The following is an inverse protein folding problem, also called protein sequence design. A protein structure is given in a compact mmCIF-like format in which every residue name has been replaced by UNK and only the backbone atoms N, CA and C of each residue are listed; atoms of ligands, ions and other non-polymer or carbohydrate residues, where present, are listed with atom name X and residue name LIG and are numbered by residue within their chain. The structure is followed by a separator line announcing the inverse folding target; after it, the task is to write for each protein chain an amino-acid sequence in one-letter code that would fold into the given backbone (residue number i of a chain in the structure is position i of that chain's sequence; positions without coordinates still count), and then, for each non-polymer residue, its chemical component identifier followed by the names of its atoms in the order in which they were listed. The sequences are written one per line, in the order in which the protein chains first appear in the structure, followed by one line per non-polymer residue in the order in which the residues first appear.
data_IF_487847967082
#
_entry.id   IF_487847967082
#
_cell.length_a   1.000
_cell.length_b   1.000
_cell.length_c   1.000
_cell.angle_alpha   90.00
_cell.angle_beta   90.00
_cell.angle_gamma   90.00
#
_symmetry.space_group_name_H-M   'P 1'
#
loop_
_entity.id
_entity.type
_entity.pdbx_description
1 polymer ?
#
# COMPACT_ATOMS: atom_id res chain seq x y z
N UNK A 1 1.81 16.32 13.83
CA UNK A 1 0.71 15.32 13.17
C UNK A 1 1.63 14.62 12.11
N UNK A 2 0.77 13.97 11.88
CA UNK A 2 0.77 12.61 10.44
C UNK A 2 -0.60 12.77 9.83
N UNK A 3 -0.66 12.89 8.90
CA UNK A 3 -1.81 12.68 7.79
C UNK A 3 -1.54 11.93 7.09
N UNK A 4 -2.41 10.82 6.61
CA UNK A 4 -2.63 10.32 5.63
C UNK A 4 -4.00 9.97 4.99
N UNK A 5 -3.60 9.57 3.03
CA UNK A 5 -4.87 9.46 2.65
C UNK A 5 -5.68 8.41 2.80
N UNK A 6 -7.27 8.31 3.51
CA UNK A 6 -7.81 7.27 3.28
C UNK A 6 -8.48 6.85 2.26
N UNK A 7 -8.55 5.54 2.05
CA UNK A 7 -9.53 4.29 0.94
C UNK A 7 -9.30 5.23 -0.14
N UNK A 8 -8.44 5.01 -1.24
CA UNK A 8 -8.77 5.83 -2.23
C UNK A 8 -9.04 5.39 -3.44
N UNK A 9 -9.66 3.82 -2.96
CA UNK A 9 -10.81 2.85 -4.21
C UNK A 9 -11.81 3.46 -3.38
N UNK A 10 -12.79 3.99 -2.63
CA UNK A 10 -13.94 4.20 -1.79
C UNK A 10 -14.37 5.11 -2.92
N UNK A 11 -15.24 4.70 -3.87
CA UNK A 11 -16.08 5.23 -4.78
C UNK A 11 -15.01 5.31 -6.07
N UNK A 12 -14.37 5.10 -5.80
CA UNK A 12 -13.03 5.63 -7.07
C UNK A 12 -12.58 6.69 -6.93
N UNK A 13 -12.01 6.97 -6.21
CA UNK A 13 -12.00 8.56 -5.60
C UNK A 13 -10.99 8.89 -6.13
N UNK A 14 -9.66 8.52 -6.02
CA UNK A 14 -8.26 8.85 -6.67
C UNK A 14 -7.43 7.97 -7.34
N UNK A 15 -6.94 8.68 -8.49
CA UNK A 15 -5.96 7.35 -9.62
C UNK A 15 -5.06 7.45 -8.59
N UNK A 16 -3.90 6.68 -9.08
CA UNK A 16 -2.53 6.60 -8.53
C UNK A 16 -1.36 7.62 -9.13
N UNK A 17 -1.96 8.11 -10.04
CA UNK A 17 -1.09 9.27 -10.54
C UNK A 17 -1.64 10.51 -9.76
N UNK A 18 -3.02 10.72 -9.16
CA UNK A 18 -3.67 11.88 -8.34
C UNK A 18 -2.07 11.40 -6.98
N UNK A 19 -2.42 10.09 -6.63
CA UNK A 19 -1.80 9.76 -5.18
C UNK A 19 -0.12 10.15 -5.50
N UNK A 20 0.58 9.76 -6.67
CA UNK A 20 1.41 9.81 -6.94
C UNK A 20 1.86 11.79 -6.94
N UNK A 21 0.77 12.74 -7.70
CA UNK A 21 1.53 14.03 -7.57
C UNK A 21 0.95 14.52 -6.20
N UNK A 22 0.96 13.94 -5.00
CA UNK A 22 0.95 14.75 -3.69
C UNK A 22 2.05 14.53 -2.83
N UNK A 23 2.95 14.94 -3.29
CA UNK A 23 4.26 14.68 -3.06
C UNK A 23 4.68 14.94 -1.58
N UNK A 24 3.89 15.37 -0.99
CA UNK A 24 4.04 16.45 0.60
C UNK A 24 3.38 15.33 1.12
N UNK A 25 2.38 14.11 0.61
CA UNK A 25 1.78 13.25 1.74
C UNK A 25 2.86 12.03 1.59
N UNK A 26 3.07 11.32 2.63
CA UNK A 26 3.71 10.32 2.61
C UNK A 26 3.18 9.01 3.23
N UNK A 27 1.99 9.37 3.15
CA UNK A 27 1.02 7.94 3.55
C UNK A 27 -0.61 7.15 3.40
N UNK A 28 -0.95 6.66 2.91
CA UNK A 28 -2.42 6.09 2.68
C UNK A 28 -2.29 4.97 2.70
N UNK A 29 -4.31 4.86 2.51
CA UNK A 29 -4.01 3.46 3.39
C UNK A 29 -4.28 2.28 2.14
N UNK A 30 -3.34 1.83 1.94
CA UNK A 30 -3.15 0.35 0.84
C UNK A 30 -4.32 -0.77 1.55
N UNK A 31 -4.31 -1.05 2.91
CA UNK A 31 -5.37 -2.12 2.48
C UNK A 31 -6.64 -0.98 4.19
N UNK A 32 -7.74 -1.39 3.37
CA UNK A 32 -8.79 -0.75 4.12
C UNK A 32 -9.75 -2.08 4.91
N UNK A 33 -10.07 -2.21 6.04
CA UNK A 33 -11.23 -3.27 6.61
C UNK A 33 -12.35 -3.18 6.07
N UNK A 34 -12.92 -2.25 5.43
CA UNK A 34 -14.25 -1.56 5.85
C UNK A 34 -14.52 -2.45 4.02
N UNK A 35 -15.86 -3.74 4.09
CA UNK A 35 -16.05 -4.11 3.01
C UNK A 35 -16.51 -3.53 1.79
N UNK A 36 -17.04 -2.01 2.25
CA UNK A 36 -17.20 -1.11 0.99
C UNK A 36 -15.87 -0.32 0.15
N UNK A 37 -14.89 -0.57 0.51
CA UNK A 37 -13.48 -0.06 0.21
C UNK A 37 -13.25 -1.36 -1.28
N UNK A 38 -13.14 -1.00 -2.33
CA UNK A 38 -12.52 -1.63 -3.45
C UNK A 38 -10.88 -1.49 -2.76
N UNK A 39 -10.58 -1.95 -2.38
CA UNK A 39 -9.46 -2.29 -2.71
C UNK A 39 -8.18 -3.44 -3.17
N UNK A 40 -9.10 -3.97 -3.97
CA UNK A 40 -8.60 -5.34 -4.34
C UNK A 40 -9.17 -4.84 -5.99
N UNK A 41 -9.47 -3.86 -6.07
CA UNK A 41 -9.57 -3.32 -7.37
C UNK A 41 -11.19 -3.89 -8.33
N UNK A 42 -11.27 -4.03 -9.62
CA UNK A 42 -12.35 -4.32 -10.57
C UNK A 42 -11.49 -4.82 -11.57
N UNK A 43 -11.94 -5.67 -12.50
CA UNK A 43 -11.65 -6.07 -13.90
C UNK A 43 -11.47 -4.74 -15.15
N UNK A 44 -11.77 -3.66 -14.69
CA UNK A 44 -11.35 -2.40 -15.29
C UNK A 44 -10.26 -1.30 -14.49
N UNK A 45 -10.18 -1.73 -13.05
CA UNK A 45 -9.65 -0.70 -12.60
C UNK A 45 -8.75 -1.14 -11.10
N UNK A 46 -7.32 -0.98 -10.88
CA UNK A 46 -6.54 -1.57 -10.39
C UNK A 46 -7.19 -1.24 -8.74
N UNK A 47 -6.30 -2.60 -8.32
CA UNK A 47 -6.01 -2.53 -6.63
C UNK A 47 -5.14 -1.68 -6.22
N UNK A 48 -5.32 -1.71 -4.82
CA UNK A 48 -4.59 -0.41 -4.14
C UNK A 48 -3.18 -0.82 -4.20
N UNK A 49 -3.11 -1.81 -4.07
CA UNK A 49 -1.65 -2.67 -4.00
C UNK A 49 -1.04 -1.69 -5.54
N UNK A 50 -1.98 -2.00 -7.02
CA UNK A 50 -1.19 -1.69 -7.86
C UNK A 50 -1.08 -0.52 -7.82
N UNK A 51 -2.02 0.50 -7.33
CA UNK A 51 -1.84 1.66 -7.52
C UNK A 51 -0.90 2.61 -6.60
N UNK A 52 -0.39 1.91 -5.74
CA UNK A 52 0.88 1.79 -4.65
C UNK A 52 2.35 1.59 -5.53
N UNK A 53 2.07 0.18 -6.22
CA UNK A 53 3.12 0.21 -7.32
C UNK A 53 3.68 1.47 -8.41
N UNK A 54 2.35 1.89 -9.29
CA UNK A 54 2.48 2.88 -9.98
C UNK A 54 2.68 4.27 -9.34
N UNK A 55 2.28 4.67 -8.71
CA UNK A 55 2.16 5.75 -7.98
C UNK A 55 3.90 6.05 -6.78
N UNK A 56 4.57 4.98 -6.56
CA UNK A 56 5.96 4.72 -6.30
C UNK A 56 7.01 4.80 -7.32
N UNK A 57 6.67 4.07 -8.57
CA UNK A 57 7.65 4.26 -9.79
C UNK A 57 7.20 5.95 -10.57
N UNK A 58 5.96 6.22 -9.97
CA UNK A 58 6.00 8.20 -10.82
C UNK A 58 6.97 8.69 -9.90
N UNK A 59 6.65 8.74 -8.57
CA UNK A 59 6.90 9.31 -7.63
C UNK A 59 8.83 9.28 -7.96
N UNK A 60 9.49 8.51 -7.74
CA UNK A 60 10.66 7.82 -7.43
C UNK A 60 11.42 8.22 -8.83
N UNK A 61 10.60 8.00 -10.28
CA UNK A 61 11.61 8.11 -11.26
C UNK A 61 11.35 9.37 -12.37
N UNK A 62 9.74 9.74 -12.06
CA UNK A 62 9.30 10.52 -12.89
C UNK A 62 9.90 12.27 -11.94
N UNK A 63 9.20 12.24 -10.77
CA UNK A 63 8.81 13.31 -9.89
C UNK A 63 9.97 13.67 -8.98
N UNK A 64 11.49 12.61 -8.80
CA UNK A 64 12.10 12.53 -7.70
C UNK A 64 12.14 13.30 -6.51
N UNK A 65 11.14 11.94 -5.85
CA UNK A 65 10.23 12.07 -5.06
C UNK A 65 10.49 11.14 -3.94
N UNK A 66 10.64 11.61 -2.56
CA UNK A 66 10.23 10.22 -1.63
C UNK A 66 8.90 9.58 -1.89
N UNK A 67 9.01 7.68 -1.65
CA UNK A 67 8.05 7.40 -1.88
C UNK A 67 6.94 7.30 -1.00
N UNK A 68 5.77 6.96 -0.98
CA UNK A 68 4.48 7.32 -0.14
C UNK A 68 4.63 5.52 0.21
N UNK A 69 4.39 4.97 1.44
CA UNK A 69 3.80 4.44 2.42
C UNK A 69 2.54 3.49 2.55
N UNK A 70 2.28 2.50 2.50
CA UNK A 70 1.24 2.24 2.51
C UNK A 70 0.67 1.61 3.80
N UNK A 71 -0.47 1.60 4.27
CA UNK A 71 -0.60 1.75 5.78
C UNK A 71 -2.17 0.72 5.48
N UNK A 72 -2.30 -0.55 6.56
CA UNK A 72 -3.45 -0.91 6.81
C UNK A 72 -4.30 -0.54 7.86
N UNK A 73 -5.48 -0.27 8.17
CA UNK A 73 -6.55 -0.11 8.71
C UNK A 73 -7.53 -0.78 8.80
N UNK A 74 -8.41 -0.83 9.91
CA UNK A 74 -9.77 -1.21 10.51
C UNK A 74 -10.95 -0.49 9.52
N UNK A 75 -10.59 0.75 9.46
CA UNK A 75 -12.08 1.64 9.05
C UNK A 75 -12.80 0.94 9.79
N UNK A 76 -13.08 1.23 10.67
CA UNK A 76 -14.06 0.03 11.88
C UNK A 76 -15.25 1.11 12.35
N UNK A 77 -16.38 0.15 11.95
CA UNK A 77 -17.85 1.12 12.59
C UNK A 77 -18.54 0.60 13.46
N UNK A 78 -18.16 -0.68 13.94
CA UNK A 78 -18.92 -1.58 14.79
C UNK A 78 -18.03 -1.64 15.83
N UNK A 79 -18.08 -1.53 17.21
CA UNK A 79 -17.50 -1.73 18.27
C UNK A 79 -17.95 -2.44 19.16
N UNK A 80 -19.42 -2.85 19.13
CA UNK A 80 -19.80 -4.04 20.43
C UNK A 80 -20.72 -5.03 19.29
N UNK A 81 -20.85 -6.17 19.85
CA UNK A 81 -21.52 -6.83 19.64
C UNK A 81 -21.02 -7.53 17.90
N UNK A 82 -19.63 -7.39 17.73
CA UNK A 82 -19.15 -7.82 16.33
C UNK A 82 -19.37 -8.90 15.65
N UNK A 83 -20.39 -10.15 16.69
CA UNK A 83 -20.35 -11.34 15.72
C UNK A 83 -21.69 -11.32 14.54
N UNK A 84 -21.25 -11.73 13.73
CA UNK A 84 -22.00 -11.02 12.37
C UNK A 84 -22.05 -9.53 11.97
N UNK A 85 -21.09 -9.54 11.89
CA UNK A 85 -20.54 -7.88 11.30
C UNK A 85 -19.59 -7.78 10.48
N UNK A 86 -19.19 -6.83 9.91
CA UNK A 86 -18.19 -6.79 8.47
C UNK A 86 -17.41 -5.67 8.94
N UNK A 87 -17.37 -4.36 9.12
CA UNK A 87 -16.57 -3.52 9.87
C UNK A 87 -15.87 -3.47 11.00
N UNK A 88 -15.51 -4.17 12.23
CA UNK A 88 -15.06 -4.68 13.14
C UNK A 88 -13.57 -4.21 13.08
N UNK A 89 -13.00 -4.08 14.09
CA UNK A 89 -11.88 -3.64 14.99
C UNK A 89 -10.89 -5.34 14.77
N UNK A 90 -9.45 -4.56 14.39
CA UNK A 90 -8.29 -5.82 14.64
C UNK A 90 -8.42 -6.25 13.17
N UNK A 91 -8.97 -5.87 11.93
CA UNK A 91 -8.78 -6.12 10.57
C UNK A 91 -7.53 -5.59 9.83
N UNK A 92 -6.97 -4.69 9.92
CA UNK A 92 -6.32 -3.98 9.59
C UNK A 92 -5.08 -3.16 10.51
N UNK A 93 -4.37 -3.07 10.46
CA UNK A 93 -2.93 -2.28 11.34
C UNK A 93 -1.48 -2.65 11.23
N UNK A 94 -1.07 -1.66 11.57
CA UNK A 94 0.36 -1.52 11.64
C UNK A 94 1.29 -2.20 12.31
N UNK A 95 2.72 -2.55 12.38
CA UNK A 95 3.68 -2.92 13.40
C UNK A 95 4.84 -1.79 13.19
N UNK A 96 5.38 -1.30 14.21
CA UNK A 96 5.89 -0.30 14.20
C UNK A 96 7.73 -0.55 14.92
N UNK A 97 8.24 -0.48 13.99
CA UNK A 97 9.94 -0.85 15.15
C UNK A 97 10.61 -0.07 15.58
N UNK A 98 10.13 0.68 16.98
CA UNK A 98 10.70 1.44 17.90
C UNK A 98 11.10 1.43 18.98
N UNK A 99 12.29 2.30 19.41
CA UNK A 99 13.14 1.70 21.03
C UNK A 99 11.94 2.38 21.83
N UNK A 100 11.03 3.00 22.19
CA UNK A 100 10.34 3.66 23.13
C UNK A 100 8.85 3.42 22.71
N UNK A 101 8.09 2.99 23.37
CA UNK A 101 6.65 3.66 23.29
C UNK A 101 6.35 4.90 23.56
N UNK A 102 6.83 6.02 22.81
CA UNK A 102 6.01 7.18 23.12
C UNK A 102 5.68 7.99 21.78
N UNK A 103 4.91 8.93 21.52
CA UNK A 103 4.57 9.85 20.10
C UNK A 103 5.61 9.75 19.43
N UNK A 104 6.55 10.72 19.96
CA UNK A 104 7.33 10.94 18.97
C UNK A 104 8.12 9.78 18.15
N UNK A 105 8.39 8.59 19.10
CA UNK A 105 9.21 7.56 18.91
C UNK A 105 8.14 7.09 17.78
N UNK A 106 7.25 7.11 17.57
CA UNK A 106 6.58 6.12 16.84
C UNK A 106 6.44 6.73 15.19
N UNK A 107 6.15 8.14 15.44
CA UNK A 107 6.04 8.79 14.63
C UNK A 107 7.57 8.84 13.63
N UNK A 108 8.25 9.18 14.32
CA UNK A 108 9.54 9.36 13.83
C UNK A 108 10.11 7.96 13.23
N UNK A 109 10.37 6.76 13.46
CA UNK A 109 10.32 5.54 12.96
C UNK A 109 9.14 5.49 11.60
N UNK A 110 7.74 5.60 12.16
CA UNK A 110 7.13 5.40 10.61
C UNK A 110 7.48 6.47 9.33
N UNK A 111 8.02 7.59 10.25
CA UNK A 111 8.42 8.52 8.82
C UNK A 111 9.60 8.08 7.93
N UNK A 112 10.56 6.77 9.04
CA UNK A 112 11.73 6.35 8.64
C UNK A 112 11.58 5.28 7.78
N UNK A 113 9.98 4.55 7.44
CA UNK A 113 9.54 3.52 7.12
C UNK A 113 10.46 1.76 7.95
N UNK A 114 9.90 2.32 8.84
CA UNK A 114 10.43 1.27 10.39
C UNK A 114 9.27 0.74 10.81
N UNK A 115 8.31 0.34 9.60
CA UNK A 115 7.33 -0.36 10.47
C UNK A 115 6.73 -1.48 8.91
N UNK A 116 6.07 -2.29 9.14
CA UNK A 116 4.93 -2.93 8.17
C UNK A 116 3.09 -3.16 8.64
N UNK A 117 2.44 -3.39 7.38
CA UNK A 117 1.47 -3.38 7.23
C UNK A 117 0.75 -4.57 7.44
N UNK A 118 -0.34 -5.14 7.98
CA UNK A 118 -0.69 -6.21 8.23
C UNK A 118 -2.77 -6.31 8.12
N UNK A 119 -2.97 -7.42 7.67
CA UNK A 119 -4.40 -8.50 7.86
C UNK A 119 -4.26 -9.46 7.94
N UNK A 120 -2.87 -9.64 8.98
CA UNK A 120 -3.40 -11.30 9.18
C UNK A 120 -2.00 -11.85 9.80
N UNK A 121 -0.91 -11.27 8.85
CA UNK A 121 0.34 -11.84 9.08
C UNK A 121 1.13 -11.13 10.25
N UNK A 122 2.06 -11.81 11.37
CA UNK A 122 2.81 -11.22 12.24
C UNK A 122 3.99 -11.82 11.67
N UNK A 123 5.27 -10.83 11.89
CA UNK A 123 6.71 -11.09 11.17
C UNK A 123 7.73 -11.36 12.48
N UNK A 124 8.41 -12.09 12.76
CA UNK A 124 9.38 -12.28 13.78
C UNK A 124 10.36 -11.61 13.05
N UNK A 125 11.06 -11.02 11.98
CA UNK A 125 12.08 -10.53 11.66
C UNK A 125 11.56 -9.92 10.20
N UNK A 126 12.26 -8.50 10.18
CA UNK A 126 11.83 -7.58 8.88
C UNK A 126 13.78 -7.00 8.92
N UNK A 127 14.51 -7.37 8.38
CA UNK A 127 15.88 -6.95 8.24
C UNK A 127 15.91 -6.68 6.59
N UNK A 128 16.27 -5.24 6.66
CA UNK A 128 17.18 -5.09 5.02
C UNK A 128 18.42 -4.13 5.66
N UNK A 129 19.56 -5.39 4.70
CA UNK A 129 20.80 -5.13 4.96
C UNK A 129 21.38 -4.29 3.59
N UNK A 130 22.46 -3.91 3.40
CA UNK A 130 23.16 -3.37 2.39
C UNK A 130 24.72 -3.76 3.01
N UNK A 131 25.41 -4.63 1.84
CA UNK A 131 26.96 -5.24 2.10
C UNK A 131 27.17 -4.92 0.89
N UNK A 132 28.58 -4.84 0.72
CA UNK A 132 29.41 -4.50 -0.22
C UNK A 132 28.46 -4.24 -1.61
N UNK A 133 27.84 -3.25 -1.57
CA UNK A 133 26.76 -2.94 -3.25
C UNK A 133 25.72 -3.90 -3.31
N UNK A 134 25.82 -5.14 -2.27
CA UNK A 134 24.37 -5.77 -2.59
C UNK A 134 23.17 -5.79 -1.65
N UNK A 135 22.15 -5.14 -1.69
CA UNK A 135 20.88 -5.43 -1.11
C UNK A 135 20.07 -6.50 -0.54
N UNK A 136 20.40 -7.01 0.48
CA UNK A 136 19.46 -7.79 1.20
C UNK A 136 18.07 -7.36 1.74
N UNK A 137 17.13 -8.11 1.38
CA UNK A 137 15.69 -8.08 2.74
C UNK A 137 15.54 -9.49 3.23
N UNK A 138 15.91 -9.38 4.20
CA UNK A 138 14.97 -11.12 4.68
C UNK A 138 13.95 -10.72 5.70
N UNK A 139 12.85 -11.70 5.68
CA UNK A 139 11.67 -11.38 6.18
C UNK A 139 11.45 -13.50 6.74
N UNK A 140 11.21 -13.38 8.45
CA UNK A 140 10.99 -14.23 9.01
C UNK A 140 9.10 -14.41 9.44
N UNK A 141 8.43 -14.71 8.52
CA UNK A 141 7.05 -14.89 9.41
C UNK A 141 6.62 -15.78 10.52
N UNK A 142 6.04 -15.38 11.36
CA UNK A 142 5.72 -16.26 12.66
C UNK A 142 4.78 -17.19 12.32
N UNK A 143 5.12 -18.10 12.29
CA UNK A 143 3.98 -19.55 12.11
C UNK A 143 2.68 -19.48 12.73
N UNK A 144 1.83 -20.22 11.81
CA UNK A 144 0.36 -20.39 12.64
C UNK A 144 0.40 -21.97 12.08
N UNK A 145 -0.26 -22.32 12.96
CA UNK A 145 -1.13 -23.76 12.57
C UNK A 145 -1.87 -23.88 11.77
N UNK A 146 -1.62 -24.78 10.41
CA UNK A 146 -2.56 -25.27 9.72
C UNK A 146 -2.58 -24.32 8.66
N UNK A 147 -1.66 -23.29 8.43
CA UNK A 147 -1.68 -21.50 7.76
C UNK A 147 -0.37 -21.99 6.89
N UNK A 148 -0.45 -21.77 5.60
CA UNK A 148 0.42 -21.84 4.20
C UNK A 148 0.53 -20.04 4.05
N UNK A 149 2.11 -20.18 3.66
CA UNK A 149 2.26 -18.37 3.77
C UNK A 149 2.97 -18.68 2.63
N UNK A 150 2.57 -17.77 1.55
CA UNK A 150 3.83 -17.20 0.09
C UNK A 150 3.97 -15.92 0.58
N UNK A 151 5.17 -15.95 0.28
CA UNK A 151 6.02 -14.34 0.22
C UNK A 151 6.36 -14.39 -1.36
N UNK A 152 5.97 -12.62 -1.65
CA UNK A 152 6.17 -12.34 -2.87
C UNK A 152 7.21 -10.68 -2.82
N UNK A 153 7.82 -11.10 -3.54
CA UNK A 153 8.97 -9.65 -3.91
C UNK A 153 8.24 -8.94 -4.81
N UNK A 154 7.56 -8.03 -5.21
CA UNK A 154 6.99 -7.01 -5.98
C UNK A 154 7.62 -5.85 -6.48
N UNK A 155 8.23 -5.59 -7.77
CA UNK A 155 9.30 -4.06 -7.73
C UNK A 155 8.73 -3.78 -9.45
N UNK A 156 9.30 -2.60 -9.82
CA UNK A 156 9.15 -2.02 -11.11
C UNK A 156 10.57 -2.80 -11.83
N UNK A 157 10.52 -3.10 -13.08
CA UNK A 157 11.54 -3.08 -13.72
C UNK A 157 13.04 -1.78 -13.92
N UNK A 158 13.99 -1.95 -13.74
CA UNK A 158 15.02 -0.88 -14.78
C UNK A 158 14.46 -1.15 -15.90
N UNK A 159 14.43 0.10 -16.38
CA UNK A 159 14.47 0.59 -17.88
C UNK A 159 12.56 0.11 -18.36
N UNK A 160 11.60 0.57 -17.21
CA UNK A 160 10.25 0.16 -17.42
C UNK A 160 9.72 0.52 -18.86
N UNK A 161 8.48 0.31 -19.33
CA UNK A 161 7.89 1.53 -20.26
C UNK A 161 7.07 1.78 -19.57
N UNK A 162 7.81 3.42 -19.94
CA UNK A 162 6.74 4.39 -19.58
C UNK A 162 5.86 4.94 -20.00
N UNK A 163 5.44 3.87 -21.22
CA UNK A 163 3.70 4.39 -21.85
C UNK A 163 2.99 4.15 -21.09
N UNK A 164 1.60 5.15 -20.69
CA UNK A 164 0.57 4.58 -20.22
C UNK A 164 -0.43 5.36 -21.17
N UNK A 165 -1.48 4.34 -21.24
CA UNK A 165 -2.99 4.70 -21.90
C UNK A 165 -3.94 5.20 -21.38
N UNK A 166 -4.96 5.98 -21.60
CA UNK A 166 -5.85 6.48 -21.07
C UNK A 166 -7.14 4.84 -20.83
N UNK A 167 -7.78 4.99 -20.09
CA UNK A 167 -8.68 3.82 -19.81
C UNK A 167 -9.78 4.70 -20.41
N UNK A 168 -10.76 3.71 -21.63
CA UNK A 168 -12.00 4.44 -22.28
C UNK A 168 -13.41 4.06 -21.99
N UNK A 169 -14.34 4.80 -21.83
CA UNK A 169 -15.73 4.25 -21.61
C UNK A 169 -16.03 3.43 -22.91
N UNK A 170 -17.26 3.33 -23.00
CA UNK A 170 -18.11 2.27 -24.75
C UNK A 170 -18.11 3.16 -25.65
N UNK A 171 -18.30 4.59 -25.59
CA UNK A 171 -17.72 4.94 -27.16
C UNK A 171 -16.29 5.74 -27.02
N UNK A 172 -15.49 5.10 -26.45
CA UNK A 172 -13.95 5.50 -26.85
C UNK A 172 -13.83 7.23 -26.23
N UNK A 173 -14.32 7.42 -25.26
CA UNK A 173 -13.70 8.70 -24.90
C UNK A 173 -12.98 8.16 -23.23
N UNK A 174 -12.17 8.96 -23.18
CA UNK A 174 -11.22 8.80 -22.09
C UNK A 174 -11.88 8.64 -20.34
N UNK A 175 -12.09 7.95 -19.55
CA UNK A 175 -12.68 8.18 -18.47
C UNK A 175 -11.68 8.52 -17.24
N UNK A 176 -12.11 9.29 -16.14
CA UNK A 176 -11.49 9.48 -14.93
C UNK A 176 -10.63 8.03 -13.98
N UNK A 177 -9.63 7.92 -14.38
CA UNK A 177 -9.22 6.50 -13.76
C UNK A 177 -7.83 6.02 -14.18
N UNK A 178 -7.06 5.26 -12.68
CA UNK A 178 -5.99 5.06 -13.36
C UNK A 178 -5.33 4.34 -14.88
N UNK A 179 -4.35 5.13 -15.22
CA UNK A 179 -4.11 4.88 -16.68
C UNK A 179 -3.80 3.40 -16.86
N UNK A 180 -3.46 2.65 -18.06
CA UNK A 180 -3.11 1.23 -17.97
C UNK A 180 -1.33 1.34 -18.62
N UNK A 181 -0.88 0.71 -17.43
CA UNK A 181 0.72 0.70 -17.31
C UNK A 181 1.00 -0.43 -18.35
N UNK A 182 2.69 -0.77 -18.48
CA UNK A 182 3.03 -1.58 -18.48
C UNK A 182 2.94 -2.69 -17.64
N UNK A 183 3.16 -4.37 -18.43
CA UNK A 183 3.38 -5.48 -17.21
C UNK A 183 4.98 -5.08 -16.82
N UNK A 184 5.85 -4.13 -16.64
CA UNK A 184 6.88 -4.05 -15.90
C UNK A 184 6.74 -3.25 -14.35
N UNK A 185 6.09 -2.55 -14.40
CA UNK A 185 5.08 -2.09 -13.53
C UNK A 185 4.70 -3.01 -12.07
N UNK A 186 4.95 -3.01 -11.13
CA UNK A 186 4.88 -3.80 -9.79
C UNK A 186 4.30 -5.27 -10.10
N UNK A 187 5.29 -5.78 -10.29
CA UNK A 187 5.82 -7.23 -11.24
C UNK A 187 6.21 -8.00 -9.70
#
# INVERSE_FOLDING_TARGET
IMVHLNHPNFGWAVTAEELAAVTNERFFELYNGHPAVNHLGDATRPGTEKMWDIANTIRIDQLNSDPIYGLATDDSHHYHNQANRDATTGRGWIMVKANELNTVELIDSMNRGDFYSSSGVTLDLVEAVESSGEKQLSIKIKPVPGVKFTTQFIGTRKNYNKKATARLDSSGKPVRATKVYSDDVGI
#
